data_IF_769031118136
#
_entry.id   IF_769031118136
#
_cell.length_a   1.000
_cell.length_b   1.000
_cell.length_c   1.000
_cell.angle_alpha   90.00
_cell.angle_beta   90.00
_cell.angle_gamma   90.00
#
_symmetry.space_group_name_H-M   'P 1'
#
loop_
_entity.id
_entity.type
_entity.pdbx_description
1 polymer ?
#
# COMPACT_ATOMS: atom_id res chain seq x y z
N UNK A 1 30.03 79.32 -24.45
CA UNK A 1 29.70 79.14 -22.90
C UNK A 1 30.15 77.43 -22.41
N UNK A 2 30.46 77.42 -20.93
CA UNK A 2 30.21 75.70 -20.41
C UNK A 2 29.14 75.16 -20.67
N UNK A 3 28.87 74.11 -19.44
CA UNK A 3 29.04 72.78 -19.90
C UNK A 3 28.36 71.77 -20.32
N UNK A 4 28.46 70.65 -20.71
CA UNK A 4 29.19 69.43 -19.58
C UNK A 4 29.89 68.78 -20.73
N UNK A 5 30.20 66.87 -20.57
CA UNK A 5 29.88 66.05 -19.73
C UNK A 5 28.20 64.93 -19.64
N UNK A 6 28.16 63.83 -19.54
CA UNK A 6 29.37 63.00 -18.51
C UNK A 6 28.92 61.75 -19.23
N UNK A 7 29.24 60.55 -18.85
CA UNK A 7 29.97 59.38 -19.65
C UNK A 7 28.51 58.39 -19.31
N UNK A 8 28.40 57.22 -19.84
CA UNK A 8 27.42 55.98 -19.92
C UNK A 8 28.29 55.11 -19.82
N UNK A 9 28.33 53.72 -18.38
CA UNK A 9 28.81 53.07 -18.80
C UNK A 9 27.68 51.34 -19.91
N UNK A 10 29.13 50.49 -20.32
CA UNK A 10 27.99 49.42 -20.66
C UNK A 10 28.62 48.21 -20.01
N UNK A 11 27.69 47.61 -19.18
CA UNK A 11 27.80 46.45 -18.31
C UNK A 11 27.09 45.25 -18.89
N UNK A 12 28.34 44.17 -18.97
CA UNK A 12 27.69 43.62 -20.10
C UNK A 12 27.10 42.34 -18.86
N UNK A 13 25.89 41.86 -19.29
CA UNK A 13 25.20 41.28 -18.17
C UNK A 13 25.05 39.59 -18.16
N UNK A 14 25.79 39.35 -17.43
CA UNK A 14 26.19 37.73 -17.32
C UNK A 14 25.21 37.44 -15.78
N UNK A 15 23.92 36.65 -16.80
CA UNK A 15 22.78 36.13 -15.90
C UNK A 15 22.56 34.45 -16.74
N UNK A 16 22.11 33.81 -15.51
CA UNK A 16 21.20 32.72 -15.66
C UNK A 16 21.71 31.18 -16.43
N UNK A 17 22.67 31.42 -16.16
CA UNK A 17 23.25 29.42 -16.68
C UNK A 17 23.90 29.07 -14.86
N UNK A 18 22.83 28.88 -13.67
CA UNK A 18 22.75 27.84 -13.03
C UNK A 18 22.60 26.67 -13.54
N UNK A 19 22.93 25.90 -13.93
CA UNK A 19 22.69 24.35 -14.60
C UNK A 19 21.87 23.68 -12.82
N UNK A 20 21.20 23.22 -13.11
CA UNK A 20 20.03 22.20 -12.43
C UNK A 20 20.94 21.16 -12.17
N UNK A 21 22.23 21.48 -11.18
CA UNK A 21 23.29 20.15 -10.43
C UNK A 21 22.46 19.05 -10.05
N UNK A 22 21.29 18.18 -11.25
CA UNK A 22 20.66 17.11 -10.24
C UNK A 22 21.80 16.08 -9.96
N UNK A 23 22.23 16.10 -8.63
CA UNK A 23 23.01 14.95 -7.83
C UNK A 23 22.31 13.71 -8.32
N UNK A 24 22.62 13.03 -9.20
CA UNK A 24 21.85 11.54 -9.13
C UNK A 24 22.51 10.82 -7.94
N UNK A 25 21.19 10.72 -7.22
CA UNK A 25 21.36 9.88 -5.81
C UNK A 25 20.95 8.77 -6.71
N UNK A 26 22.01 7.81 -6.20
CA UNK A 26 22.28 6.07 -6.02
C UNK A 26 20.81 5.41 -5.94
N UNK A 27 19.85 5.65 -6.34
CA UNK A 27 18.60 4.86 -6.18
C UNK A 27 18.83 3.11 -6.06
N UNK A 28 18.63 2.59 -4.91
CA UNK A 28 18.28 1.00 -5.00
C UNK A 28 18.18 0.61 -5.91
N UNK A 29 18.69 -0.83 -6.58
CA UNK A 29 18.04 -1.39 -7.90
C UNK A 29 16.88 -1.80 -7.76
N UNK A 30 16.44 -2.33 -6.70
CA UNK A 30 15.32 -2.59 -5.91
C UNK A 30 14.28 -1.42 -5.59
N UNK A 31 14.92 -0.55 -5.78
CA UNK A 31 13.78 1.07 -5.69
C UNK A 31 13.56 1.46 -7.16
N UNK A 32 14.14 1.53 -7.84
CA UNK A 32 14.09 2.58 -8.87
C UNK A 32 13.15 2.53 -9.75
N UNK A 33 12.02 1.85 -9.55
CA UNK A 33 10.51 2.01 -9.64
C UNK A 33 9.82 1.26 -8.75
N UNK A 34 8.43 1.25 -9.38
CA UNK A 34 7.31 0.27 -8.27
C UNK A 34 7.22 -0.87 -8.80
N UNK A 35 7.46 -1.46 -9.66
CA UNK A 35 7.44 -3.10 -10.49
C UNK A 35 8.78 -2.93 -9.44
N UNK A 36 9.83 -2.66 -9.34
CA UNK A 36 11.25 -3.16 -9.62
C UNK A 36 10.99 -3.50 -7.71
N UNK A 37 10.15 -2.40 -7.24
CA UNK A 37 9.73 -2.99 -5.72
C UNK A 37 9.35 -4.15 -5.28
N UNK A 38 7.64 -4.17 -6.32
CA UNK A 38 7.05 -5.34 -6.77
C UNK A 38 7.78 -7.03 -6.25
N UNK A 39 8.77 -6.52 -7.75
CA UNK A 39 9.75 -7.78 -7.92
C UNK A 39 10.46 -8.09 -6.63
N UNK A 40 11.30 -7.01 -5.63
CA UNK A 40 12.12 -7.28 -4.52
C UNK A 40 11.74 -7.79 -3.37
N UNK A 41 10.60 -7.43 -2.92
CA UNK A 41 9.71 -7.58 -2.22
C UNK A 41 9.03 -9.33 -2.40
N UNK A 42 8.80 -9.51 -3.39
CA UNK A 42 8.13 -10.98 -4.19
C UNK A 42 9.63 -11.93 -3.72
N UNK A 43 10.81 -11.92 -4.49
CA UNK A 43 11.95 -12.15 -3.74
C UNK A 43 12.42 -12.51 -2.81
N UNK A 44 12.37 -11.44 -2.36
CA UNK A 44 12.72 -11.32 -0.58
C UNK A 44 11.96 -12.73 -0.02
N UNK A 45 10.51 -12.42 0.17
CA UNK A 45 9.59 -13.39 0.44
C UNK A 45 9.52 -14.97 0.17
N UNK A 46 10.11 -14.64 -1.12
CA UNK A 46 10.75 -16.25 -1.93
C UNK A 46 11.80 -16.61 -1.20
N UNK A 47 12.71 -16.02 -0.55
CA UNK A 47 14.41 -16.49 0.19
C UNK A 47 13.85 -16.59 1.65
N UNK A 48 12.52 -16.71 2.29
CA UNK A 48 12.87 -16.20 3.91
C UNK A 48 13.24 -15.24 4.39
N UNK A 49 13.27 -13.79 3.56
CA UNK A 49 14.31 -12.94 4.00
C UNK A 49 13.31 -11.31 4.16
N UNK A 50 12.96 -11.95 5.56
CA UNK A 50 12.37 -10.53 6.22
C UNK A 50 12.75 -9.07 6.35
N UNK A 51 14.06 -9.25 6.91
CA UNK A 51 14.61 -8.04 6.55
C UNK A 51 14.94 -7.22 5.34
N UNK A 52 15.05 -8.22 4.12
CA UNK A 52 15.20 -7.29 2.59
C UNK A 52 13.85 -6.84 2.33
N UNK A 53 12.90 -7.96 2.73
CA UNK A 53 11.32 -7.12 2.29
C UNK A 53 11.25 -5.74 3.22
N UNK A 54 11.29 -6.11 4.70
CA UNK A 54 11.32 -4.48 5.32
C UNK A 54 12.01 -3.52 5.08
N UNK A 55 13.01 -3.68 4.33
CA UNK A 55 13.83 -2.94 4.15
C UNK A 55 13.37 -1.87 2.72
N UNK A 56 12.19 -2.41 2.28
CA UNK A 56 11.45 -1.73 0.54
C UNK A 56 10.30 -0.54 1.33
N UNK A 57 9.80 -0.89 2.58
CA UNK A 57 8.79 -0.14 2.98
C UNK A 57 9.36 1.26 3.51
N UNK A 58 8.19 2.13 2.89
CA UNK A 58 8.27 3.88 3.28
C UNK A 58 8.68 3.72 4.52
N UNK A 59 9.80 4.71 5.14
CA UNK A 59 10.32 5.04 6.30
C UNK A 59 8.55 5.37 7.40
N UNK A 60 8.18 6.04 7.14
CA UNK A 60 6.86 6.71 7.20
C UNK A 60 5.78 5.79 7.94
N UNK A 61 5.62 4.87 6.93
CA UNK A 61 4.97 3.00 7.15
C UNK A 61 5.90 2.42 8.28
N UNK A 62 6.95 2.54 8.56
CA UNK A 62 7.73 1.36 9.95
C UNK A 62 7.29 2.50 10.60
N UNK A 63 7.21 3.85 10.84
CA UNK A 63 6.86 4.91 12.19
C UNK A 63 5.43 4.29 12.91
N UNK A 64 4.71 4.46 11.47
CA UNK A 64 2.98 3.81 11.93
C UNK A 64 2.93 2.73 12.40
N UNK A 65 3.45 1.96 11.92
CA UNK A 65 3.70 0.60 12.33
C UNK A 65 4.37 0.92 14.07
N UNK A 66 5.58 1.57 14.51
CA UNK A 66 5.46 1.54 15.79
C UNK A 66 4.73 2.21 16.34
N UNK A 67 3.94 3.36 15.68
CA UNK A 67 3.25 4.14 16.75
C UNK A 67 1.52 3.18 17.34
N UNK A 68 1.12 2.22 16.53
CA UNK A 68 0.50 0.77 16.85
C UNK A 68 0.94 0.13 17.58
N UNK A 69 2.03 -0.86 17.45
CA UNK A 69 2.29 -1.51 17.95
C UNK A 69 2.85 -0.99 20.01
N UNK A 70 3.13 0.23 20.17
CA UNK A 70 3.29 0.58 21.48
C UNK A 70 1.95 0.87 21.84
N UNK A 71 0.97 1.57 20.75
CA UNK A 71 -0.41 1.37 21.55
C UNK A 71 -1.41 0.05 22.21
N UNK A 72 -0.60 -0.60 21.31
CA UNK A 72 -1.70 -2.39 21.30
C UNK A 72 -0.68 -2.69 22.83
N UNK A 73 0.50 -2.33 23.44
CA UNK A 73 1.22 -2.94 24.59
C UNK A 73 1.03 -1.62 25.42
N UNK A 74 0.52 -0.57 25.10
CA UNK A 74 -0.25 -0.11 26.08
C UNK A 74 -1.70 0.52 26.87
N UNK A 75 -1.64 -0.74 25.77
CA UNK A 75 -3.51 -0.92 25.80
C UNK A 75 -4.05 -1.56 27.50
N UNK A 76 -4.68 -0.70 28.20
CA UNK A 76 -5.03 -1.19 29.59
C UNK A 76 -6.28 -2.39 29.44
N UNK A 77 -6.25 -3.40 30.19
CA UNK A 77 -7.44 -4.15 30.15
C UNK A 77 -7.39 -4.85 28.62
N UNK A 78 -6.78 -5.54 27.76
CA UNK A 78 -6.86 -6.03 26.95
C UNK A 78 -7.89 -7.72 26.67
N UNK A 79 -8.63 -7.63 25.81
CA UNK A 79 -9.27 -8.84 25.57
C UNK A 79 -8.77 -9.64 24.63
N UNK A 80 -9.00 -10.75 24.12
CA UNK A 80 -8.54 -11.56 23.61
C UNK A 80 -7.90 -11.62 22.65
N UNK A 81 -8.36 -10.75 21.35
CA UNK A 81 -7.96 -10.18 20.29
C UNK A 81 -7.07 -9.23 20.39
N UNK A 82 -6.93 -8.47 21.23
CA UNK A 82 -5.80 -7.60 21.38
C UNK A 82 -4.61 -8.48 21.95
N UNK A 83 -4.90 -9.57 22.96
CA UNK A 83 -4.07 -10.79 23.11
C UNK A 83 -3.66 -11.89 22.10
N UNK A 84 -4.61 -11.63 21.23
CA UNK A 84 -4.04 -12.46 19.34
C UNK A 84 -3.10 -11.71 18.88
N UNK A 85 -3.72 -10.27 18.66
CA UNK A 85 -2.34 -9.59 18.29
C UNK A 85 -0.66 -8.62 18.83
N UNK A 86 -0.85 -8.86 19.96
CA UNK A 86 0.11 -9.25 20.98
C UNK A 86 1.02 -10.26 20.23
N UNK A 87 0.60 -11.49 20.52
CA UNK A 87 1.15 -12.54 20.10
C UNK A 87 1.70 -12.88 18.70
N UNK A 88 1.07 -11.91 17.73
CA UNK A 88 1.90 -11.95 16.45
C UNK A 88 3.25 -10.85 16.33
N UNK A 89 3.24 -10.11 17.28
CA UNK A 89 4.87 -9.48 18.09
C UNK A 89 5.99 -10.42 18.31
N UNK A 90 5.82 -11.97 18.48
CA UNK A 90 6.86 -12.95 18.90
C UNK A 90 8.08 -12.74 20.00
N UNK A 91 8.98 -12.13 19.78
CA UNK A 91 10.08 -11.78 20.85
C UNK A 91 10.08 -10.52 21.17
N UNK A 92 9.13 -9.91 20.67
CA UNK A 92 8.36 -8.19 20.80
C UNK A 92 7.05 -8.14 22.54
N UNK A 93 7.75 -9.36 23.07
CA UNK A 93 5.99 -9.42 24.21
C UNK A 93 5.72 -8.57 25.31
N UNK A 94 6.41 -7.47 25.33
CA UNK A 94 6.09 -6.31 26.36
C UNK A 94 6.57 -4.98 26.01
N UNK A 95 6.07 -4.24 26.65
CA UNK A 95 5.65 -2.53 26.05
C UNK A 95 7.22 -2.13 26.06
N UNK A 96 8.14 -2.57 27.28
CA UNK A 96 9.77 -2.15 27.10
C UNK A 96 10.30 -2.31 26.06
N UNK A 97 10.38 -3.59 25.49
CA UNK A 97 10.76 -3.96 24.47
C UNK A 97 10.36 -3.49 23.08
N UNK A 98 9.04 -3.03 23.13
CA UNK A 98 8.08 -2.41 21.98
C UNK A 98 8.90 -1.14 21.83
N UNK A 99 8.83 -0.68 23.10
CA UNK A 99 9.11 0.95 23.13
C UNK A 99 10.94 1.21 22.68
N UNK A 100 11.70 -0.36 23.19
CA UNK A 100 13.24 0.06 22.80
C UNK A 100 13.00 -0.33 21.27
N UNK A 101 12.61 -1.40 20.53
CA UNK A 101 12.90 -1.21 19.30
C UNK A 101 12.54 -0.05 18.23
N UNK A 102 12.75 -0.43 17.09
CA UNK A 102 12.06 0.53 15.65
C UNK A 102 10.95 -0.17 15.05
N UNK A 103 10.66 0.60 14.29
CA UNK A 103 9.54 0.31 13.83
C UNK A 103 9.67 -0.61 12.31
N UNK A 104 10.68 -0.90 11.94
CA UNK A 104 11.88 -2.11 11.02
C UNK A 104 11.63 -3.57 12.33
N UNK A 105 12.13 -3.13 12.85
CA UNK A 105 12.27 -4.51 13.69
C UNK A 105 11.15 -4.65 14.17
N UNK A 106 10.18 -4.14 14.80
CA UNK A 106 8.88 -4.56 14.70
C UNK A 106 8.57 -5.45 13.73
N UNK A 107 8.30 -4.39 12.53
CA UNK A 107 7.48 -5.10 11.21
C UNK A 107 7.97 -6.84 10.86
N UNK A 108 9.49 -6.70 11.20
CA UNK A 108 10.28 -7.87 10.84
C UNK A 108 10.03 -9.09 11.80
N UNK A 109 9.71 -8.53 12.59
CA UNK A 109 9.41 -9.76 14.11
C UNK A 109 7.77 -10.51 13.50
N UNK A 110 6.98 -8.84 14.33
CA UNK A 110 5.75 -9.59 13.48
C UNK A 110 5.87 -10.35 12.20
N UNK A 111 5.35 -9.90 11.02
CA UNK A 111 5.99 -10.86 9.59
C UNK A 111 6.65 -12.35 10.02
N UNK A 112 7.97 -12.33 10.36
CA UNK A 112 8.28 -13.86 10.87
C UNK A 112 7.56 -14.48 11.44
N UNK A 113 7.03 -13.87 12.48
CA UNK A 113 6.25 -14.88 13.45
C UNK A 113 4.92 -15.13 12.75
N UNK A 114 3.79 -14.19 12.33
CA UNK A 114 2.55 -14.20 11.46
C UNK A 114 2.81 -15.32 10.13
N UNK A 115 4.19 -15.30 9.42
CA UNK A 115 4.50 -16.33 8.33
C UNK A 115 4.39 -17.96 9.21
N UNK A 116 5.26 -17.69 10.37
CA UNK A 116 5.89 -18.83 11.20
C UNK A 116 4.16 -19.67 11.64
N UNK A 117 3.46 -18.90 11.78
CA UNK A 117 1.66 -19.51 12.17
C UNK A 117 0.76 -20.07 11.38
N UNK A 118 1.29 -19.72 10.02
CA UNK A 118 0.92 -20.55 8.92
C UNK A 118 1.65 -21.19 8.18
N UNK A 119 1.54 -22.67 8.48
CA UNK A 119 2.34 -23.68 7.69
C UNK A 119 2.38 -24.45 6.53
N UNK A 120 3.11 -24.46 6.08
CA UNK A 120 3.24 -24.32 3.91
C UNK A 120 2.79 -23.82 3.38
N UNK A 121 2.77 -22.19 3.51
CA UNK A 121 2.75 -20.60 2.97
C UNK A 121 4.34 -20.85 2.53
N UNK A 122 5.22 -20.88 3.19
CA UNK A 122 6.60 -20.82 2.93
C UNK A 122 7.04 -21.64 1.83
N UNK A 123 6.47 -23.04 1.25
CA UNK A 123 6.81 -23.51 0.08
C UNK A 123 5.38 -23.45 -0.64
N UNK A 124 4.71 -22.31 -0.30
CA UNK A 124 3.62 -21.99 -2.04
C UNK A 124 4.38 -20.64 -2.54
N UNK A 125 4.71 -20.03 -1.64
CA UNK A 125 5.39 -18.73 -2.01
C UNK A 125 6.46 -19.13 -2.78
N UNK A 126 8.23 -20.05 -2.19
CA UNK A 126 9.08 -20.60 -2.77
C UNK A 126 8.82 -21.27 -4.13
N UNK A 127 7.43 -21.73 -4.16
CA UNK A 127 7.50 -22.18 -5.89
C UNK A 127 6.56 -21.55 -6.59
N UNK A 128 6.14 -20.59 -5.95
CA UNK A 128 5.14 -19.16 -6.97
C UNK A 128 6.54 -18.27 -7.97
N UNK A 129 5.49 -18.03 -9.12
CA UNK A 129 5.75 -17.31 -10.25
C UNK A 129 5.38 -15.91 -9.63
N UNK A 130 5.92 -14.84 -9.85
CA UNK A 130 5.36 -13.32 -10.19
C UNK A 130 5.26 -13.09 -10.93
N UNK A 131 4.22 -12.75 -11.59
CA UNK A 131 3.53 -12.00 -13.15
C UNK A 131 3.33 -10.36 -12.71
N UNK A 132 3.55 -9.34 -13.33
CA UNK A 132 3.02 -8.18 -13.11
C UNK A 132 2.18 -7.74 -14.42
N UNK A 133 0.70 -7.63 -14.37
CA UNK A 133 -0.09 -7.06 -15.06
C UNK A 133 0.12 -5.91 -15.65
N UNK A 134 0.23 -4.98 -14.84
CA UNK A 134 0.57 -3.56 -15.05
C UNK A 134 0.61 -2.57 -14.20
N UNK A 135 0.56 -1.55 -13.99
CA UNK A 135 0.70 -0.67 -13.23
C UNK A 135 -0.60 0.36 -13.57
N UNK A 136 -1.15 1.34 -12.28
CA UNK A 136 -2.25 2.47 -11.92
C UNK A 136 -1.85 3.22 -11.35
N UNK A 137 -1.59 4.14 -11.65
CA UNK A 137 -1.47 5.75 -11.09
C UNK A 137 -2.44 6.13 -10.48
N UNK A 138 -2.46 6.36 -9.32
CA UNK A 138 -3.21 7.05 -8.22
C UNK A 138 -2.88 8.71 -8.35
N UNK A 139 -1.77 8.87 -7.62
CA UNK A 139 -0.97 9.94 -7.49
C UNK A 139 0.05 9.90 -8.34
N UNK A 140 0.54 11.77 -8.24
CA UNK A 140 1.56 11.67 -9.17
C UNK A 140 2.76 10.72 -8.53
N UNK A 141 3.25 10.48 -7.16
CA UNK A 141 3.96 10.10 -6.12
C UNK A 141 3.48 8.81 -5.82
N UNK A 142 2.33 8.21 -6.36
CA UNK A 142 1.40 6.89 -6.12
C UNK A 142 1.30 6.11 -7.04
N UNK A 143 1.34 5.00 -7.08
CA UNK A 143 1.37 3.60 -8.24
C UNK A 143 0.92 2.52 -7.18
N UNK A 144 -0.29 1.82 -8.08
CA UNK A 144 -0.23 0.23 -7.69
C UNK A 144 -0.09 -0.62 -8.40
N UNK A 145 1.37 -1.46 -8.57
CA UNK A 145 1.50 -2.94 -9.37
C UNK A 145 0.59 -3.85 -8.74
N UNK A 146 0.02 -3.88 -9.83
CA UNK A 146 -1.52 -5.01 -10.40
C UNK A 146 -0.38 -6.44 -10.69
N UNK A 147 -0.31 -7.09 -9.37
CA UNK A 147 0.79 -8.44 -9.56
C UNK A 147 -0.52 -9.90 -9.48
N UNK A 148 0.22 -11.03 -10.10
CA UNK A 148 -0.65 -12.14 -9.83
C UNK A 148 0.50 -13.52 -9.26
N UNK A 149 0.26 -13.99 -8.58
CA UNK A 149 1.14 -15.21 -8.11
C UNK A 149 0.36 -16.36 -8.22
N UNK A 150 0.89 -17.57 -7.34
CA UNK A 150 -0.05 -18.88 -6.80
C UNK A 150 -1.37 -18.65 -6.38
N UNK A 151 -2.14 -17.47 -5.37
CA UNK A 151 -3.40 -17.18 -5.44
C UNK A 151 -3.99 -16.84 -6.63
N UNK A 152 -5.31 -17.35 -6.89
CA UNK A 152 -6.22 -17.12 -7.99
C UNK A 152 -6.86 -15.59 -8.44
N UNK A 153 -6.26 -14.93 -7.70
CA UNK A 153 -6.96 -13.37 -7.96
C UNK A 153 -5.90 -12.74 -7.82
N UNK A 154 -5.67 -11.48 -9.00
CA UNK A 154 -4.27 -10.42 -8.84
C UNK A 154 -4.64 -9.56 -7.67
N UNK A 155 -3.94 -9.25 -7.38
CA UNK A 155 -3.44 -8.01 -5.67
C UNK A 155 -2.96 -6.85 -6.15
N UNK A 156 -2.86 -5.81 -5.56
CA UNK A 156 -2.26 -4.12 -5.55
C UNK A 156 -1.05 -4.48 -4.46
N UNK A 157 0.27 -3.86 -5.21
CA UNK A 157 1.74 -3.71 -4.21
C UNK A 157 1.55 -2.00 -4.16
N UNK A 158 1.03 -1.29 -3.71
CA UNK A 158 0.63 0.04 -3.05
C UNK A 158 2.44 0.22 -2.97
N UNK A 159 2.77 1.36 -3.69
CA UNK A 159 3.73 2.28 -3.79
C UNK A 159 3.82 3.33 -3.69
N UNK A 160 5.03 4.01 -3.24
CA UNK A 160 4.93 5.54 -3.10
C UNK A 160 6.54 5.82 -3.17
N UNK A 161 6.88 7.01 -4.34
CA UNK A 161 7.89 7.41 -4.21
C UNK A 161 8.29 8.29 -3.12
N UNK A 162 9.70 8.31 -2.82
CA UNK A 162 10.01 10.13 -1.59
C UNK A 162 11.87 9.91 -2.20
N UNK A 163 12.12 11.14 -2.43
CA UNK A 163 13.41 11.69 -3.21
C UNK A 163 13.90 10.75 -4.08
N UNK A 164 12.78 10.62 -5.01
CA UNK A 164 13.63 9.64 -5.97
C UNK A 164 13.14 8.40 -6.27
N UNK A 165 13.31 7.64 -4.30
CA UNK A 165 13.57 6.06 -4.41
C UNK A 165 11.80 5.49 -4.45
N UNK A 166 11.67 4.46 -5.10
CA UNK A 166 10.23 3.69 -4.63
C UNK A 166 10.10 3.24 -3.56
N UNK A 167 9.08 2.98 -2.75
CA UNK A 167 8.77 2.40 -1.43
C UNK A 167 7.74 1.60 -1.26
N UNK A 168 7.48 0.21 -0.64
CA UNK A 168 6.19 -0.44 -0.61
C UNK A 168 5.50 0.71 0.58
N UNK A 169 3.88 0.25 0.54
CA UNK A 169 3.05 0.54 1.87
C UNK A 169 2.54 -0.26 2.08
N UNK A 170 2.20 -0.55 3.37
CA UNK A 170 1.31 -1.45 4.47
C UNK A 170 0.36 -2.16 3.28
N UNK A 171 -0.11 -3.19 3.53
CA UNK A 171 -0.74 -3.85 2.64
C UNK A 171 -2.07 -3.37 3.74
N UNK A 172 -3.00 -3.78 3.10
CA UNK A 172 -4.58 -2.98 3.11
C UNK A 172 -4.91 -3.63 4.93
N UNK A 173 -4.07 -5.33 4.75
CA UNK A 173 -4.91 -5.78 6.28
C UNK A 173 -4.98 -5.41 7.21
N UNK A 174 -3.14 -4.95 7.64
CA UNK A 174 -2.21 -4.33 8.67
C UNK A 174 -2.34 -2.71 8.24
N UNK A 175 -2.87 -2.39 7.61
CA UNK A 175 -3.31 -0.59 7.77
C UNK A 175 -4.75 -0.85 8.14
N UNK A 176 -5.61 -1.98 7.99
CA UNK A 176 -6.82 -2.09 8.72
C UNK A 176 -6.78 -2.05 10.47
N UNK A 177 -5.52 -2.92 10.55
CA UNK A 177 -5.38 -3.32 11.65
C UNK A 177 -4.64 -2.35 12.65
N UNK A 178 -3.80 -1.86 12.00
CA UNK A 178 -3.40 -0.39 12.52
C UNK A 178 -4.89 0.96 12.98
N UNK A 179 -4.69 1.07 11.79
CA UNK A 179 -6.31 2.14 11.66
C UNK A 179 -7.46 1.64 12.59
N UNK A 180 -7.89 0.76 12.74
CA UNK A 180 -8.81 -0.10 13.78
C UNK A 180 -8.47 0.35 15.24
N UNK A 181 -7.14 0.14 15.27
CA UNK A 181 -6.16 0.42 16.98
C UNK A 181 -6.62 1.93 16.91
N UNK A 182 -5.72 2.77 16.29
CA UNK A 182 -5.76 4.42 16.03
C UNK A 182 -7.43 4.64 16.50
N UNK A 183 -8.46 4.05 16.64
CA UNK A 183 -9.89 4.56 17.16
C UNK A 183 -10.06 3.95 18.52
N UNK A 184 -11.30 4.62 18.65
CA UNK A 184 -12.00 4.42 19.95
C UNK A 184 -11.80 3.19 20.12
N UNK A 185 -11.99 2.99 21.19
CA UNK A 185 -12.70 1.20 22.43
C UNK A 185 -13.57 0.41 21.89
N UNK A 186 -14.99 0.84 21.66
CA UNK A 186 -16.31 0.05 21.28
C UNK A 186 -15.81 -0.44 19.32
N UNK A 187 -15.14 0.64 18.59
CA UNK A 187 -14.62 -0.19 17.36
C UNK A 187 -13.81 -1.18 17.63
N UNK A 188 -12.79 -1.45 18.50
CA UNK A 188 -11.53 -2.36 18.53
C UNK A 188 -12.61 -3.79 18.69
N UNK A 189 -13.92 -3.96 19.83
CA UNK A 189 -14.26 -4.94 20.01
C UNK A 189 -15.38 -5.21 18.86
N UNK A 190 -15.67 -4.29 18.21
CA UNK A 190 -16.16 -4.89 17.09
C UNK A 190 -15.40 -5.40 15.22
N UNK A 191 -14.39 -4.51 15.02
CA UNK A 191 -13.24 -4.83 14.28
C UNK A 191 -12.49 -6.15 14.63
N UNK A 192 -12.88 -6.82 15.52
CA UNK A 192 -11.97 -7.65 16.15
C UNK A 192 -12.58 -9.25 16.28
N UNK A 193 -14.03 -9.16 16.82
CA UNK A 193 -14.90 -10.09 17.07
C UNK A 193 -15.09 -10.90 15.76
N UNK A 194 -14.54 -11.23 15.12
CA UNK A 194 -14.93 -12.01 13.66
C UNK A 194 -16.02 -12.52 13.59
N UNK A 195 -17.05 -12.93 14.69
CA UNK A 195 -17.94 -13.43 14.21
C UNK A 195 -19.24 -12.60 13.58
N UNK A 196 -19.12 -11.73 13.65
CA UNK A 196 -20.30 -10.30 12.93
C UNK A 196 -19.96 -9.63 11.83
N UNK A 197 -18.43 -9.29 11.83
CA UNK A 197 -18.11 -8.58 10.48
C UNK A 197 -18.18 -8.72 9.40
N UNK A 198 -18.58 -9.85 8.77
CA UNK A 198 -18.95 -9.94 7.40
C UNK A 198 -20.51 -9.61 7.62
N UNK A 199 -21.48 -9.55 8.23
CA UNK A 199 -22.70 -9.21 8.13
C UNK A 199 -22.92 -7.78 8.39
N UNK A 200 -22.27 -7.33 9.42
CA UNK A 200 -22.17 -5.94 9.62
C UNK A 200 -21.55 -4.57 8.74
N UNK A 201 -20.57 -4.96 7.95
CA UNK A 201 -19.68 -4.41 7.24
C UNK A 201 -20.73 -4.17 5.74
N UNK A 202 -20.84 -3.04 5.56
CA UNK A 202 -21.76 -2.68 4.00
C UNK A 202 -20.88 -2.35 3.31
N UNK A 203 -20.98 -1.91 1.86
CA UNK A 203 -20.16 -1.11 0.82
C UNK A 203 -20.81 0.45 0.79
N UNK A 204 -20.14 1.64 1.54
CA UNK A 204 -20.88 2.94 1.16
C UNK A 204 -20.21 3.48 -0.23
N UNK A 205 -18.91 3.06 -0.39
CA UNK A 205 -18.40 3.97 -1.61
C UNK A 205 -17.85 2.86 -2.81
N UNK A 206 -17.19 3.38 -3.65
CA UNK A 206 -16.57 2.85 -4.90
C UNK A 206 -15.94 4.09 -5.39
N UNK A 207 -14.26 4.03 -5.28
CA UNK A 207 -13.90 4.32 -6.56
C UNK A 207 -12.85 3.74 -7.25
N UNK A 208 -13.29 3.46 -8.72
CA UNK A 208 -11.95 2.86 -9.52
C UNK A 208 -11.12 3.91 -9.82
N UNK A 209 -10.28 3.08 -9.62
CA UNK A 209 -8.09 3.29 -9.92
C UNK A 209 -7.75 3.81 -11.05
N UNK A 210 -8.46 3.12 -11.78
CA UNK A 210 -7.88 2.07 -13.22
C UNK A 210 -8.13 0.43 -13.39
N UNK A 211 -7.67 0.55 -14.70
CA UNK A 211 -7.48 -0.91 -14.90
C UNK A 211 -6.39 -1.39 -15.36
N UNK A 212 -5.90 -2.45 -15.88
CA UNK A 212 -5.08 -3.34 -16.76
C UNK A 212 -5.31 -4.31 -17.74
N UNK A 213 -4.50 -4.53 -18.81
CA UNK A 213 -5.42 -5.91 -19.24
C UNK A 213 -4.91 -6.96 -19.01
N UNK A 214 -5.45 -8.03 -18.97
CA UNK A 214 -5.13 -9.50 -18.61
C UNK A 214 -5.54 -10.48 -19.84
N UNK A 215 -4.58 -10.40 -20.74
CA UNK A 215 -5.23 -11.53 -22.22
C UNK A 215 -5.80 -10.87 -22.72
N UNK A 216 -6.76 -11.22 -23.92
CA UNK A 216 -7.31 -10.43 -25.06
C UNK A 216 -8.74 -9.86 -24.75
N UNK A 217 -9.40 -10.68 -23.82
CA UNK A 217 -10.80 -11.10 -23.22
C UNK A 217 -10.99 -10.06 -22.12
N UNK A 218 -9.99 -9.98 -21.12
CA UNK A 218 -9.87 -9.64 -19.84
C UNK A 218 -8.93 -8.50 -19.24
N UNK A 219 -9.72 -7.77 -18.26
CA UNK A 219 -9.31 -6.58 -17.88
C UNK A 219 -9.16 -6.58 -16.17
N UNK A 220 -8.12 -6.50 -15.41
CA UNK A 220 -8.13 -6.12 -14.11
C UNK A 220 -8.37 -4.65 -13.47
N UNK A 221 -9.83 -4.77 -13.57
CA UNK A 221 -10.07 -3.00 -12.19
C UNK A 221 -9.90 -2.65 -11.34
N UNK A 222 -9.49 -2.32 -10.90
CA UNK A 222 -9.07 -1.77 -9.60
C UNK A 222 -9.62 -0.86 -8.72
N UNK A 223 -10.83 -1.12 -7.91
CA UNK A 223 -11.57 -0.82 -7.19
C UNK A 223 -11.01 -0.30 -5.79
N UNK A 224 -11.09 0.96 -4.89
CA UNK A 224 -10.74 1.05 -3.89
C UNK A 224 -12.21 0.96 -3.08
N UNK A 225 -12.96 -0.13 -2.58
CA UNK A 225 -14.25 0.19 -2.03
C UNK A 225 -14.04 0.60 -0.79
N UNK A 226 -14.81 1.63 -0.19
CA UNK A 226 -14.93 1.94 1.58
C UNK A 226 -16.47 0.79 1.80
N UNK A 227 -15.13 0.34 2.38
CA UNK A 227 -16.62 -0.77 3.53
C UNK A 227 -16.65 0.17 5.07
N UNK A 228 -17.79 0.10 5.53
CA UNK A 228 -18.47 0.72 6.47
C UNK A 228 -19.02 -0.35 7.80
N UNK A 229 -18.87 0.15 8.71
CA UNK A 229 -18.87 -0.80 10.29
C UNK A 229 -18.98 0.38 11.03
N UNK A 230 -20.99 0.23 11.55
CA UNK A 230 -21.34 1.77 12.45
C UNK A 230 -21.09 2.82 11.48
N UNK A 231 -20.32 3.85 12.67
CA UNK A 231 -20.10 5.27 12.35
C UNK A 231 -18.44 5.49 11.26
N UNK A 232 -17.47 4.09 11.44
CA UNK A 232 -16.60 3.70 10.95
C UNK A 232 -16.09 4.00 9.27
N UNK A 233 -15.89 4.25 8.12
CA UNK A 233 -15.93 3.79 6.87
C UNK A 233 -13.97 2.74 6.78
N UNK A 234 -13.70 2.48 6.03
CA UNK A 234 -12.27 2.11 5.76
C UNK A 234 -12.02 1.94 4.36
N UNK A 235 -11.14 1.67 3.18
CA UNK A 235 -10.70 1.37 2.05
C UNK A 235 -10.19 -0.11 2.33
N UNK A 236 -10.59 -0.91 1.50
CA UNK A 236 -10.39 -2.03 1.16
C UNK A 236 -10.03 -2.07 -0.36
N UNK A 237 -9.49 -2.74 -1.37
CA UNK A 237 -8.84 -2.55 -2.64
C UNK A 237 -9.09 -3.99 -3.32
N UNK A 238 -9.76 -4.16 -4.67
CA UNK A 238 -10.09 -4.87 -5.56
C UNK A 238 -9.93 -5.18 -6.78
N UNK A 239 -9.07 -5.76 -7.31
CA UNK A 239 -8.64 -6.70 -8.43
C UNK A 239 -10.13 -7.11 -9.07
N UNK A 240 -10.70 -6.46 -9.82
CA UNK A 240 -12.05 -7.08 -10.36
C UNK A 240 -11.90 -7.55 -11.68
N UNK A 241 -11.84 -8.63 -12.10
CA UNK A 241 -12.09 -8.93 -13.63
C UNK A 241 -13.26 -8.89 -14.20
N UNK A 242 -12.97 -7.83 -15.50
CA UNK A 242 -14.18 -7.67 -16.39
C UNK A 242 -13.97 -8.35 -17.63
N UNK A 243 -15.09 -9.05 -18.50
CA UNK A 243 -14.59 -9.23 -19.28
C UNK A 243 -15.78 -8.78 -20.81
N UNK A 244 -14.64 -8.96 -21.95
CA UNK A 244 -15.10 -8.28 -23.11
C UNK A 244 -16.85 -8.91 -23.38
N UNK A 245 -17.11 -9.38 -23.05
CA UNK A 245 -18.96 -9.94 -22.83
C UNK A 245 -19.77 -9.15 -21.79
N UNK A 246 -19.46 -8.75 -20.84
CA UNK A 246 -19.68 -8.03 -19.73
C UNK A 246 -20.43 -6.81 -20.22
N UNK A 247 -21.34 -6.41 -19.65
CA UNK A 247 -21.87 -4.66 -19.83
C UNK A 247 -20.28 -3.55 -19.00
N UNK A 248 -19.67 -3.96 -18.23
CA UNK A 248 -18.82 -3.25 -17.40
C UNK A 248 -17.18 -2.80 -18.76
N UNK A 249 -17.34 -3.83 -19.30
CA UNK A 249 -16.08 -3.54 -20.36
C UNK A 249 -16.38 -2.44 -21.24
N UNK A 250 -17.91 -1.85 -21.83
CA UNK A 250 -17.95 -0.91 -22.43
C UNK A 250 -17.57 0.43 -22.18
N UNK A 251 -17.18 0.45 -20.81
CA UNK A 251 -17.05 1.41 -19.64
C UNK A 251 -15.58 1.61 -18.77
N UNK A 252 -14.54 0.56 -19.63
CA UNK A 252 -13.34 0.59 -19.10
C UNK A 252 -12.69 1.95 -19.32
N UNK A 253 -12.81 2.69 -19.93
CA UNK A 253 -11.99 4.03 -20.73
C UNK A 253 -12.36 4.70 -20.95
N UNK A 254 -13.59 5.22 -20.46
CA UNK A 254 -14.70 6.20 -20.06
C UNK A 254 -13.91 6.93 -18.63
N UNK A 255 -13.86 8.09 -18.97
CA UNK A 255 -13.61 9.26 -18.45
C UNK A 255 -13.94 9.52 -16.86
N UNK A 256 -15.64 9.59 -17.31
CA UNK A 256 -16.54 9.11 -15.79
C UNK A 256 -17.07 7.76 -15.92
N UNK A 257 -16.53 7.13 -14.53
CA UNK A 257 -16.50 6.12 -13.63
C UNK A 257 -17.82 5.35 -13.42
N UNK A 258 -19.07 6.46 -13.00
CA UNK A 258 -20.02 6.12 -12.61
C UNK A 258 -20.80 4.68 -13.25
N UNK A 259 -20.81 4.87 -14.59
CA UNK A 259 -21.48 3.75 -15.52
C UNK A 259 -20.56 2.55 -15.59
N UNK A 260 -19.21 2.56 -15.06
CA UNK A 260 -18.61 1.16 -14.40
C UNK A 260 -18.69 0.63 -13.41
N UNK A 261 -19.05 1.34 -12.46
CA UNK A 261 -19.03 1.81 -11.23
C UNK A 261 -20.65 0.51 -10.89
N UNK A 262 -21.89 0.86 -11.45
CA UNK A 262 -22.86 0.36 -11.83
C UNK A 262 -22.70 -0.72 -12.21
N UNK A 263 -21.88 -0.93 -13.12
CA UNK A 263 -22.12 -2.70 -14.05
C UNK A 263 -21.32 -3.16 -13.20
N UNK A 264 -20.34 -2.69 -12.26
CA UNK A 264 -19.54 -3.37 -11.42
C UNK A 264 -20.10 -3.95 -10.01
N UNK A 265 -21.18 -3.06 -9.58
CA UNK A 265 -21.95 -3.57 -8.72
C UNK A 265 -22.74 -4.63 -8.43
N UNK A 266 -23.85 -4.64 -9.75
CA UNK A 266 -24.89 -5.12 -10.30
C UNK A 266 -24.29 -6.97 -10.63
N UNK A 267 -22.74 -7.13 -10.85
CA UNK A 267 -22.06 -8.32 -11.40
C UNK A 267 -21.69 -8.77 -9.57
N UNK A 268 -21.90 -7.64 -8.56
CA UNK A 268 -21.44 -8.29 -7.24
C UNK A 268 -22.88 -8.20 -6.41
N UNK A 269 -23.66 -8.23 -6.81
CA UNK A 269 -25.39 -8.25 -6.14
C UNK A 269 -25.77 -8.84 -6.59
N UNK A 270 -26.02 -10.01 -8.39
CA UNK A 270 -26.51 -10.50 -8.96
C UNK A 270 -25.99 -11.70 -8.40
N UNK A 271 -25.61 -12.61 -7.59
CA UNK A 271 -25.01 -13.45 -7.11
C UNK A 271 -25.44 -14.24 -5.64
#
# INVERSE_FOLDING_TARGET
>A
MKPFCVACLVTSVALGLLDSLVLAQDVPKAQASPEAVARASFEALQKNDFESFVALFHPEESKRFKDFAVGVFEYENPDREIEQIRKMFGDFDSAEKVKGATGRDLLNGFLTTVYSMNPGFEDIIRQAKLEILGTIQEQPDKVHVITRTVLPRPSPVSCRQSEGTWYQLLNEETLRMVSAFERKEHFREKALSGQNLAAAVKMDKVDVLGHVPDGEDTAQVLCRVWMKLDDFSFPVFGCYPVRKDEPAWKHLDDEDTELLVEALRAKWTGR
#
